data_IF_348337872573
#
_entry.id   IF_348337872573
#
_cell.length_a   1.000
_cell.length_b   1.000
_cell.length_c   1.000
_cell.angle_alpha   90.00
_cell.angle_beta   90.00
_cell.angle_gamma   90.00
#
_symmetry.space_group_name_H-M   'P 1'
#
loop_
_entity.id
_entity.type
_entity.pdbx_description
1 polymer ?
#
# COMPACT_ATOMS: atom_id res chain seq x y z
N UNK A 1 -17.02 13.16 6.71
CA UNK A 1 -15.65 12.46 6.97
C UNK A 1 -14.56 13.37 6.67
N UNK A 2 -13.58 13.34 6.77
CA UNK A 2 -12.23 13.75 6.30
C UNK A 2 -11.39 13.03 5.35
N UNK A 3 -11.47 13.54 4.17
CA UNK A 3 -10.50 13.30 3.31
C UNK A 3 -9.84 13.19 3.54
N UNK A 4 -8.77 13.11 4.52
CA UNK A 4 -7.39 12.72 5.27
C UNK A 4 -7.30 11.23 5.63
N UNK A 5 -8.46 10.88 6.12
CA UNK A 5 -8.66 9.53 6.59
C UNK A 5 -7.82 8.70 5.80
N UNK A 6 -7.27 7.98 6.41
CA UNK A 6 -5.82 6.85 6.21
C UNK A 6 -6.47 5.43 6.20
N UNK A 7 -7.09 4.58 5.36
CA UNK A 7 -7.10 2.89 5.67
C UNK A 7 -5.98 2.64 5.79
N UNK A 8 -6.08 1.33 6.60
CA UNK A 8 -5.19 0.45 6.87
C UNK A 8 -5.11 -0.74 6.35
N UNK A 9 -4.22 -1.48 5.88
CA UNK A 9 -4.01 -3.32 5.46
C UNK A 9 -3.01 -3.68 6.33
N UNK A 10 -3.02 -4.53 7.13
CA UNK A 10 -2.31 -5.13 7.92
C UNK A 10 -1.49 -6.35 7.16
N UNK A 11 -0.74 -6.38 6.27
CA UNK A 11 -0.67 -7.54 5.78
C UNK A 11 1.10 -8.41 6.11
N UNK A 12 1.37 -8.29 7.17
CA UNK A 12 2.23 -8.90 7.87
C UNK A 12 2.26 -10.30 7.88
N UNK A 13 3.50 -11.13 7.53
CA UNK A 13 3.81 -12.30 8.27
C UNK A 13 3.06 -12.92 6.29
N UNK A 14 3.10 -12.01 5.91
CA UNK A 14 2.67 -12.42 4.21
C UNK A 14 3.54 -12.40 3.10
N UNK A 15 3.52 -13.32 2.26
CA UNK A 15 4.83 -13.27 1.17
C UNK A 15 4.19 -12.28 0.26
N UNK A 16 5.32 -11.93 -0.78
CA UNK A 16 5.03 -11.43 -2.05
C UNK A 16 4.42 -12.44 -3.21
N UNK A 17 3.09 -12.51 -3.71
CA UNK A 17 2.50 -11.39 -4.27
C UNK A 17 1.49 -10.42 -3.30
N UNK A 18 1.10 -11.40 -2.11
CA UNK A 18 -0.16 -11.11 -1.28
C UNK A 18 -0.35 -9.71 -0.79
N UNK A 19 0.60 -9.41 0.14
CA UNK A 19 0.13 -7.79 0.17
C UNK A 19 -0.31 -6.75 -0.71
N UNK A 20 0.76 -7.19 -2.16
CA UNK A 20 0.13 -6.24 -3.21
C UNK A 20 -1.61 -6.26 -3.61
N UNK A 21 -1.26 -7.65 -3.32
CA UNK A 21 -3.29 -8.35 -4.35
C UNK A 21 -3.91 -7.57 -2.96
N UNK A 22 -3.63 -7.75 -1.73
CA UNK A 22 -4.77 -7.13 -0.83
C UNK A 22 -4.77 -5.76 -1.06
N UNK A 23 -4.20 -5.11 -1.01
CA UNK A 23 -4.17 -3.49 -1.92
C UNK A 23 -4.53 -3.19 -2.70
N UNK A 24 -4.47 -3.94 -3.60
CA UNK A 24 -5.43 -3.67 -4.65
C UNK A 24 -6.40 -3.64 -4.56
N UNK A 25 -7.11 -4.73 -3.74
CA UNK A 25 -8.34 -4.96 -3.33
C UNK A 25 -8.88 -3.75 -2.37
N UNK A 26 -8.08 -3.37 -1.55
CA UNK A 26 -8.94 -2.59 -0.79
C UNK A 26 -8.62 -0.97 -1.58
N UNK A 27 -7.73 -0.64 -2.74
CA UNK A 27 -7.66 0.73 -3.35
C UNK A 27 -9.54 0.14 -4.37
N UNK A 28 -9.38 -0.70 -4.67
CA UNK A 28 -11.18 -0.70 -5.74
C UNK A 28 -12.28 -0.52 -4.78
N UNK A 29 -11.95 -0.46 -3.84
CA UNK A 29 -13.14 -0.39 -2.30
C UNK A 29 -12.85 1.39 -1.98
N UNK A 30 -12.03 2.01 -2.28
CA UNK A 30 -11.03 3.38 -2.02
C UNK A 30 -11.72 4.65 -3.11
N UNK A 31 -12.22 6.22 -2.48
CA UNK A 31 -12.88 6.63 -3.34
C UNK A 31 -11.41 7.72 -3.69
N UNK A 32 -11.54 8.26 -5.20
CA UNK A 32 -10.36 8.98 -5.77
C UNK A 32 -9.73 10.55 -4.55
N UNK A 33 -8.37 10.25 -3.90
CA UNK A 33 -7.82 11.00 -3.30
C UNK A 33 -7.66 10.27 -1.86
N UNK A 34 -7.92 9.40 -1.38
CA UNK A 34 -8.42 8.51 -0.46
C UNK A 34 -6.92 7.91 -0.48
N UNK A 35 -6.19 7.42 0.97
CA UNK A 35 -5.38 7.30 1.59
C UNK A 35 -5.50 6.10 1.74
N UNK A 36 -4.23 4.89 1.52
CA UNK A 36 -4.21 3.63 2.01
C UNK A 36 -3.16 3.39 2.80
N UNK A 37 -2.47 2.86 3.73
CA UNK A 37 -1.73 2.77 4.41
C UNK A 37 -1.60 0.67 4.52
N UNK A 38 -0.49 0.47 3.59
CA UNK A 38 -0.12 -0.98 3.72
C UNK A 38 1.16 -1.75 4.63
N UNK A 39 0.90 -2.54 5.90
CA UNK A 39 2.48 -2.75 6.27
C UNK A 39 2.30 -4.66 5.71
N UNK A 40 3.34 -4.57 5.23
CA UNK A 40 4.36 -5.88 5.14
C UNK A 40 5.37 -5.77 5.68
N UNK A 41 5.91 -7.44 6.23
CA UNK A 41 7.35 -8.03 6.62
C UNK A 41 7.79 -8.51 5.27
N UNK A 42 7.15 -8.56 4.19
CA UNK A 42 8.28 -8.87 2.84
C UNK A 42 9.03 -8.07 2.11
N UNK A 43 10.12 -8.49 2.22
CA UNK A 43 11.15 -7.23 1.57
C UNK A 43 10.59 -6.87 0.00
N UNK A 44 10.19 -8.01 -1.03
CA UNK A 44 9.78 -7.82 -1.71
C UNK A 44 8.56 -7.34 -2.16
N UNK A 45 8.04 -6.54 -0.71
CA UNK A 45 6.56 -6.21 -1.17
C UNK A 45 7.36 -4.38 -1.63
N UNK A 46 8.50 -3.89 -1.50
CA UNK A 46 9.06 -2.65 -1.32
C UNK A 46 8.90 -3.00 -3.03
N UNK A 47 9.79 -3.56 -3.86
CA UNK A 47 9.40 -3.32 -5.49
C UNK A 47 8.26 -3.49 -6.09
N UNK A 48 7.35 -4.59 -5.44
CA UNK A 48 6.18 -4.73 -5.88
C UNK A 48 5.11 -3.44 -6.21
N UNK A 49 5.16 -2.44 -4.79
CA UNK A 49 4.54 -1.28 -5.06
C UNK A 49 5.19 -0.39 -5.67
N UNK A 50 6.08 -0.46 -5.68
CA UNK A 50 7.16 0.67 -6.45
C UNK A 50 6.68 0.60 -8.09
N UNK A 51 6.50 -0.59 -8.38
CA UNK A 51 5.84 -0.95 -9.77
C UNK A 51 4.59 -0.53 -10.62
N UNK A 52 4.10 -1.21 -9.33
CA UNK A 52 2.33 -1.58 -9.05
C UNK A 52 1.87 0.58 -9.78
N UNK A 53 2.12 1.51 -8.38
CA UNK A 53 2.40 2.77 -8.68
C UNK A 53 2.53 3.48 -10.06
N UNK A 54 3.80 2.92 -10.63
CA UNK A 54 3.90 3.26 -11.85
C UNK A 54 2.97 3.33 -12.87
N UNK A 55 2.66 1.64 -12.81
CA UNK A 55 2.25 1.04 -13.78
C UNK A 55 0.07 1.01 -13.44
N UNK A 56 -0.10 1.92 -12.40
CA UNK A 56 -1.47 1.93 -11.98
C UNK A 56 -1.82 3.36 -12.08
N UNK A 57 -1.11 4.08 -11.96
CA UNK A 57 -1.24 5.67 -11.85
C UNK A 57 -1.33 5.98 -10.30
N UNK A 58 -1.62 4.93 -9.40
CA UNK A 58 -1.71 5.54 -8.14
C UNK A 58 -0.41 5.88 -7.27
N UNK A 59 -0.52 7.00 -6.26
CA UNK A 59 0.67 7.66 -6.28
C UNK A 59 1.05 6.55 -5.02
N UNK A 60 2.20 6.36 -5.25
CA UNK A 60 3.35 5.85 -3.73
C UNK A 60 4.04 6.98 -2.90
N UNK A 61 2.93 7.54 -1.73
CA UNK A 61 3.68 8.70 -1.38
C UNK A 61 4.65 8.15 -0.48
N UNK A 62 4.72 7.19 0.65
CA UNK A 62 5.77 6.84 1.15
C UNK A 62 5.92 5.24 1.46
N UNK A 63 7.46 4.64 1.31
CA UNK A 63 7.59 3.54 1.92
C UNK A 63 8.80 3.63 3.07
N UNK A 64 8.24 3.28 4.20
CA UNK A 64 9.48 3.38 5.52
C UNK A 64 9.67 1.84 5.52
N UNK A 65 11.03 1.47 5.59
CA UNK A 65 11.57 0.39 6.66
C UNK A 65 11.87 0.55 7.95
N UNK A 66 11.15 -0.09 9.39
CA UNK A 66 11.02 0.04 10.05
C UNK A 66 11.58 -1.32 10.84
N UNK A 67 12.80 -1.16 10.84
CA UNK A 67 13.43 -2.80 11.37
C UNK A 67 12.75 -3.81 10.74
N UNK A 68 12.96 -4.21 9.29
CA UNK A 68 11.52 -5.13 8.97
C UNK A 68 10.19 -5.35 8.59
N UNK A 69 9.57 -4.19 9.49
CA UNK A 69 8.34 -3.44 8.64
C UNK A 69 8.28 -2.88 7.88
N UNK A 70 7.69 -2.99 6.74
CA UNK A 70 7.47 -1.83 5.51
C UNK A 70 5.99 -1.53 5.60
N UNK A 71 6.11 0.10 5.62
CA UNK A 71 5.05 0.57 6.04
C UNK A 71 4.75 1.47 4.50
N UNK A 72 3.70 1.29 3.41
CA UNK A 72 3.71 1.57 2.16
C UNK A 72 2.30 2.46 2.14
N UNK A 73 2.38 4.14 1.76
CA UNK A 73 1.30 4.85 1.74
C UNK A 73 1.39 5.44 0.89
N UNK A 74 -0.07 5.21 -0.10
CA UNK A 74 -0.54 4.98 -1.43
C UNK A 74 -2.11 5.99 -1.45
N UNK A 75 -1.90 6.91 -2.26
CA UNK A 75 -3.13 7.25 -2.58
C UNK A 75 -3.80 7.54 -3.80
N UNK A 76 -5.08 7.11 -3.67
CA UNK A 76 -6.12 6.88 -4.95
C UNK A 76 -5.87 7.84 -5.69
N UNK A 77 -5.80 6.81 -7.04
CA UNK A 77 -6.26 8.29 -8.35
C UNK A 77 -7.74 8.40 -8.46
#
# INVERSE_FOLDING_TARGET
MSATEVQEVDATGLQCPMPLLMAKRALNALASGQRLRVLSTDQGSVRDFRVFAEQSGHRLLACEDRDGLYVHLLEKV
#
